data_IF_312420662319
#
_entry.id   IF_312420662319
#
_cell.length_a   1.000
_cell.length_b   1.000
_cell.length_c   1.000
_cell.angle_alpha   90.00
_cell.angle_beta   90.00
_cell.angle_gamma   90.00
#
_symmetry.space_group_name_H-M   'P 1'
#
loop_
_entity.id
_entity.type
_entity.pdbx_description
1 polymer ?
#
# COMPACT_ATOMS: atom_id res chain seq x y z
N UNK A 1 -52.05 -9.33 -11.66
CA UNK A 1 -53.01 -8.71 -10.61
C UNK A 1 -52.22 -8.79 -9.13
N UNK A 2 -51.83 -7.52 -8.92
CA UNK A 2 -51.29 -6.53 -7.37
C UNK A 2 -50.87 -7.53 -6.23
N UNK A 3 -49.84 -7.14 -6.37
CA UNK A 3 -49.12 -6.83 -5.30
C UNK A 3 -50.20 -6.61 -4.45
N UNK A 4 -49.21 -6.88 -2.80
CA UNK A 4 -49.03 -6.31 -1.44
C UNK A 4 -48.31 -7.22 -0.07
N UNK A 5 -47.61 -6.49 0.69
CA UNK A 5 -46.67 -7.00 1.58
C UNK A 5 -45.28 -7.80 1.41
N UNK A 6 -44.31 -6.65 0.47
CA UNK A 6 -42.69 -6.76 1.19
C UNK A 6 -43.01 -4.88 1.99
N UNK A 7 -43.28 -5.65 3.00
CA UNK A 7 -42.93 -4.53 4.16
C UNK A 7 -43.18 -4.87 5.76
N UNK A 8 -42.22 -5.09 5.85
CA UNK A 8 -42.53 -4.68 7.68
C UNK A 8 -41.79 -6.43 8.80
N UNK A 9 -40.50 -5.77 8.89
CA UNK A 9 -39.74 -6.77 10.43
C UNK A 9 -39.81 -7.88 10.35
N UNK A 10 -38.39 -8.55 9.91
CA UNK A 10 -38.01 -9.62 10.65
C UNK A 10 -36.73 -9.20 11.01
N UNK A 11 -36.87 -8.49 11.91
CA UNK A 11 -35.48 -8.33 12.66
C UNK A 11 -34.77 -9.43 13.60
N UNK A 12 -33.57 -10.27 12.65
CA UNK A 12 -32.59 -11.01 13.90
C UNK A 12 -31.93 -10.61 15.00
N UNK A 13 -32.13 -11.69 15.76
CA UNK A 13 -30.93 -11.69 16.26
C UNK A 13 -29.56 -11.60 16.15
N UNK A 14 -28.50 -11.83 16.26
CA UNK A 14 -27.48 -12.29 15.72
C UNK A 14 -27.37 -13.67 15.55
N UNK A 15 -27.74 -14.72 16.64
CA UNK A 15 -28.18 -16.07 16.41
C UNK A 15 -29.08 -16.41 15.08
N UNK A 16 -30.06 -15.84 15.20
CA UNK A 16 -31.09 -15.99 13.64
C UNK A 16 -30.22 -15.69 12.74
N UNK A 17 -29.58 -14.57 12.68
CA UNK A 17 -28.95 -14.22 11.80
C UNK A 17 -27.97 -14.75 11.49
N UNK A 18 -26.69 -15.42 11.91
CA UNK A 18 -25.62 -16.83 11.78
C UNK A 18 -26.74 -17.83 10.89
N UNK A 19 -27.89 -18.18 11.58
CA UNK A 19 -28.56 -19.95 11.03
C UNK A 19 -29.26 -19.32 9.65
N UNK A 20 -29.66 -18.15 9.50
CA UNK A 20 -30.18 -17.87 8.34
C UNK A 20 -29.14 -17.48 6.83
N UNK A 21 -27.82 -16.90 7.58
CA UNK A 21 -27.05 -17.12 6.18
C UNK A 21 -25.89 -18.36 6.14
N UNK A 22 -26.23 -18.97 7.30
CA UNK A 22 -25.19 -20.41 7.31
C UNK A 22 -24.79 -20.24 7.49
N UNK A 23 -23.50 -19.19 8.60
CA UNK A 23 -22.01 -19.24 9.50
C UNK A 23 -22.29 -19.07 10.62
N UNK A 24 -20.74 -19.38 11.27
CA UNK A 24 -20.78 -19.44 12.26
C UNK A 24 -21.29 -17.61 13.56
N UNK A 25 -21.90 -17.72 14.43
CA UNK A 25 -22.03 -16.74 15.12
C UNK A 25 -20.76 -15.65 15.43
N UNK A 26 -19.43 -16.60 15.92
CA UNK A 26 -18.80 -16.23 15.58
C UNK A 26 -17.60 -15.22 14.67
N UNK A 27 -18.16 -15.74 13.19
CA UNK A 27 -17.93 -14.90 12.12
C UNK A 27 -18.67 -13.73 11.88
N UNK A 28 -19.91 -13.33 12.64
CA UNK A 28 -20.31 -12.47 12.14
C UNK A 28 -20.31 -11.36 13.42
N UNK A 29 -19.64 -11.80 14.61
CA UNK A 29 -19.10 -10.82 15.60
C UNK A 29 -17.63 -10.51 15.16
N UNK A 30 -16.96 -11.28 14.28
CA UNK A 30 -16.29 -10.45 13.53
C UNK A 30 -16.00 -9.78 13.02
N UNK A 31 -17.00 -9.86 11.40
CA UNK A 31 -17.41 -9.18 10.87
C UNK A 31 -18.62 -7.66 11.36
N UNK A 32 -18.65 -7.77 12.45
CA UNK A 32 -19.15 -6.37 13.18
C UNK A 32 -17.81 -5.67 13.88
N UNK A 33 -17.07 -6.57 14.27
CA UNK A 33 -15.43 -5.88 15.04
C UNK A 33 -14.48 -5.35 14.27
N UNK A 34 -14.61 -5.74 12.81
CA UNK A 34 -14.08 -4.67 11.83
C UNK A 34 -14.80 -4.10 11.09
N UNK A 35 -16.00 -3.50 11.51
CA UNK A 35 -17.06 -3.11 10.92
C UNK A 35 -17.46 -3.33 9.38
N UNK A 36 -17.33 -4.25 8.58
CA UNK A 36 -18.05 -4.88 8.01
C UNK A 36 -19.51 -4.86 7.76
N UNK A 37 -20.12 -5.56 9.10
CA UNK A 37 -21.14 -5.46 9.34
C UNK A 37 -21.68 -4.75 10.45
N UNK A 38 -22.81 -3.92 10.50
CA UNK A 38 -23.32 -3.15 11.89
C UNK A 38 -24.94 -3.63 11.81
N UNK A 39 -25.18 -3.32 12.98
CA UNK A 39 -26.78 -4.07 13.64
C UNK A 39 -27.78 -2.57 13.06
N UNK A 40 -28.48 -2.54 12.21
CA UNK A 40 -29.70 -1.54 12.18
C UNK A 40 -30.14 -1.21 13.20
N UNK A 41 -30.80 -2.07 14.39
CA UNK A 41 -31.10 -1.10 15.77
C UNK A 41 -30.87 -2.09 16.94
N UNK A 42 -31.87 -1.89 17.70
CA UNK A 42 -31.70 -2.85 19.35
C UNK A 42 -33.14 -2.80 19.58
N UNK A 43 -33.23 -3.84 20.31
CA UNK A 43 -34.02 -4.11 20.90
C UNK A 43 -34.66 -3.53 21.88
N UNK A 44 -35.93 -3.62 22.39
CA UNK A 44 -36.05 -2.84 23.76
C UNK A 44 -35.11 -3.58 25.49
N UNK A 45 -34.57 -5.07 24.83
CA UNK A 45 -34.08 -5.90 25.94
C UNK A 45 -32.61 -5.44 25.52
N UNK A 46 -32.00 -4.42 25.08
CA UNK A 46 -31.26 -4.24 23.99
C UNK A 46 -29.85 -5.11 23.69
N UNK A 47 -30.85 -5.98 22.89
CA UNK A 47 -30.12 -6.58 21.73
C UNK A 47 -29.98 -6.22 20.59
N UNK A 48 -28.81 -6.64 19.71
CA UNK A 48 -28.50 -6.37 18.54
C UNK A 48 -29.34 -7.10 17.88
N UNK A 49 -30.12 -6.01 16.84
CA UNK A 49 -31.01 -6.40 15.86
C UNK A 49 -30.23 -6.12 14.13
N UNK A 50 -30.56 -7.08 13.38
CA UNK A 50 -30.25 -6.84 12.11
C UNK A 50 -31.15 -7.17 10.77
N UNK A 51 -31.68 -6.22 9.97
CA UNK A 51 -32.81 -6.63 9.03
C UNK A 51 -32.22 -7.19 8.03
N UNK A 52 -32.95 -7.39 6.87
CA UNK A 52 -33.28 -8.33 5.52
C UNK A 52 -32.13 -7.90 4.92
N UNK A 53 -31.55 -6.49 4.67
CA UNK A 53 -30.48 -6.31 4.14
C UNK A 53 -28.94 -6.68 4.54
N UNK A 54 -29.08 -6.65 5.90
CA UNK A 54 -28.17 -7.00 6.21
C UNK A 54 -28.16 -8.35 6.55
N UNK A 55 -28.71 -9.23 5.94
CA UNK A 55 -28.74 -10.73 5.64
C UNK A 55 -28.14 -10.59 4.02
N UNK A 56 -28.55 -10.14 3.19
CA UNK A 56 -27.87 -10.04 1.87
C UNK A 56 -26.69 -9.54 1.51
N UNK A 57 -26.15 -8.67 2.78
CA UNK A 57 -24.76 -8.30 2.91
C UNK A 57 -24.17 -9.46 3.50
N UNK A 58 -24.41 -9.98 4.41
CA UNK A 58 -23.68 -11.41 4.80
C UNK A 58 -23.36 -12.42 4.02
N UNK A 59 -24.59 -12.42 3.12
CA UNK A 59 -25.01 -13.76 1.58
C UNK A 59 -23.66 -13.30 0.66
N UNK A 60 -23.65 -11.89 0.67
CA UNK A 60 -22.53 -11.42 -0.11
C UNK A 60 -21.57 -11.97 0.02
N UNK A 61 -20.93 -11.48 1.08
CA UNK A 61 -19.33 -11.63 1.77
C UNK A 61 -19.36 -12.66 1.43
N UNK A 62 -20.38 -13.96 2.31
CA UNK A 62 -19.56 -15.29 1.94
C UNK A 62 -19.24 -15.58 0.36
N UNK A 63 -20.41 -15.54 -0.38
CA UNK A 63 -20.08 -15.11 -1.71
C UNK A 63 -19.05 -15.02 -2.31
N UNK A 64 -18.55 -13.48 -2.37
CA UNK A 64 -17.00 -13.24 -2.83
C UNK A 64 -16.14 -14.02 -2.10
N UNK A 65 -15.89 -14.20 -0.85
CA UNK A 65 -14.71 -15.03 -0.04
C UNK A 65 -14.85 -16.16 -0.33
N UNK A 66 -16.15 -17.35 -0.77
CA UNK A 66 -15.66 -18.42 -1.61
C UNK A 66 -15.29 -18.50 -2.85
N UNK A 67 -15.39 -17.61 -4.07
CA UNK A 67 -15.14 -17.13 -4.94
C UNK A 67 -13.77 -16.43 -4.76
N UNK A 68 -12.73 -16.14 -3.64
CA UNK A 68 -11.41 -16.07 -3.39
C UNK A 68 -11.11 -14.57 -3.48
N UNK A 69 -12.23 -13.56 -2.93
CA UNK A 69 -12.23 -12.55 -3.01
C UNK A 69 -11.77 -12.54 -1.18
N UNK A 70 -10.58 -11.56 -0.55
CA UNK A 70 -10.12 -11.07 0.81
C UNK A 70 -11.59 -9.97 1.34
N UNK A 71 -11.32 -9.99 2.45
CA UNK A 71 -12.41 -9.01 3.62
C UNK A 71 -12.09 -7.66 2.80
N UNK A 72 -10.59 -7.44 2.66
CA UNK A 72 -10.68 -5.92 1.92
C UNK A 72 -11.14 -5.72 0.75
N UNK A 73 -11.33 -7.16 -0.34
CA UNK A 73 -11.85 -6.67 -1.12
C UNK A 73 -13.36 -6.48 -1.48
N UNK A 74 -13.89 -7.40 -0.34
CA UNK A 74 -14.96 -7.42 -0.74
C UNK A 74 -15.63 -5.92 0.31
N UNK A 75 -14.90 -5.65 0.98
CA UNK A 75 -15.37 -4.04 2.08
C UNK A 75 -15.22 -3.08 0.88
N UNK A 76 -14.37 -3.29 -0.56
CA UNK A 76 -13.95 -2.43 -1.68
C UNK A 76 -15.16 -2.58 -2.36
N UNK A 77 -16.18 -3.84 -2.82
CA UNK A 77 -16.78 -3.64 -3.52
C UNK A 77 -18.76 -3.61 -2.57
N UNK A 78 -18.53 -3.65 -1.12
CA UNK A 78 -19.35 -3.27 -0.78
C UNK A 78 -19.51 -1.71 -0.78
N UNK A 79 -18.44 -0.94 -0.50
CA UNK A 79 -18.78 0.58 -0.41
C UNK A 79 -18.86 0.95 -2.10
N UNK A 80 -18.23 0.61 -3.52
CA UNK A 80 -19.06 0.30 -4.24
C UNK A 80 -20.61 0.51 -4.88
N UNK A 81 -20.91 -0.71 -3.62
CA UNK A 81 -22.38 -1.09 -4.31
C UNK A 81 -23.52 0.09 -3.52
N UNK A 82 -22.85 0.60 -2.71
CA UNK A 82 -23.87 2.13 -1.68
C UNK A 82 -23.80 2.98 -2.18
N UNK A 83 -22.68 3.47 -3.24
CA UNK A 83 -22.14 5.08 -4.13
C UNK A 83 -23.83 4.32 -5.44
N UNK A 84 -24.51 5.29 -5.38
CA UNK A 84 -25.63 5.21 -6.20
C UNK A 84 -25.26 5.19 -7.87
N UNK A 85 -23.75 5.16 -8.05
CA UNK A 85 -23.28 5.60 -9.60
C UNK A 85 -22.27 4.74 -9.20
N UNK A 86 -22.59 3.14 -8.83
CA UNK A 86 -20.95 2.43 -9.37
C UNK A 86 -20.83 2.17 -10.73
N UNK A 87 -19.70 2.61 -11.32
CA UNK A 87 -19.37 2.41 -12.85
C UNK A 87 -19.28 0.43 -12.77
N UNK A 88 -19.42 -0.17 -14.19
CA UNK A 88 -19.09 -1.57 -14.24
C UNK A 88 -17.14 -1.50 -14.02
N UNK A 89 -16.78 -0.15 -14.66
CA UNK A 89 -14.81 -0.36 -14.46
C UNK A 89 -14.49 -0.10 -13.47
N UNK A 90 -15.11 0.28 -12.23
CA UNK A 90 -14.87 0.28 -10.71
C UNK A 90 -14.57 -1.13 -10.14
N UNK A 91 -15.91 -1.53 -10.68
CA UNK A 91 -15.74 -3.32 -10.05
C UNK A 91 -14.68 -4.04 -10.79
N UNK A 92 -14.75 -3.66 -12.09
CA UNK A 92 -13.73 -4.31 -13.05
C UNK A 92 -12.28 -4.37 -12.48
N UNK A 93 -11.60 -3.28 -11.82
CA UNK A 93 -10.11 -3.01 -11.11
C UNK A 93 -10.30 -3.92 -10.07
N UNK A 94 -11.43 -4.07 -9.11
CA UNK A 94 -10.87 -5.13 -7.83
C UNK A 94 -10.75 -6.24 -8.28
N UNK A 95 -11.82 -6.39 -9.56
CA UNK A 95 -11.51 -7.97 -10.29
C UNK A 95 -10.23 -8.56 -10.39
N UNK A 96 -9.42 -7.21 -11.46
CA UNK A 96 -8.44 -7.43 -12.29
C UNK A 96 -7.07 -7.90 -10.99
N UNK A 97 -7.28 -6.69 -10.51
CA UNK A 97 -6.31 -6.81 -8.89
C UNK A 97 -6.37 -8.17 -8.19
N UNK A 98 -7.33 -8.51 -8.42
CA UNK A 98 -7.67 -10.19 -7.46
C UNK A 98 -6.90 -11.19 -8.45
N UNK A 99 -7.69 -11.08 -9.95
CA UNK A 99 -7.15 -12.04 -10.85
C UNK A 99 -5.28 -11.64 -10.74
N UNK A 100 -4.84 -11.27 -10.49
CA UNK A 100 -3.23 -10.92 -10.60
C UNK A 100 -2.92 -11.31 -9.43
N UNK A 101 -3.11 -11.10 -8.23
CA UNK A 101 -2.85 -11.58 -6.80
C UNK A 101 -2.86 -13.13 -6.74
N UNK A 102 -4.23 -14.21 -7.28
CA UNK A 102 -4.46 -15.42 -7.63
C UNK A 102 -3.67 -15.57 -8.68
N UNK A 103 -3.27 -15.26 -9.71
CA UNK A 103 -1.82 -15.87 -10.83
C UNK A 103 -0.62 -15.47 -9.98
N UNK A 104 -0.32 -14.81 -9.05
CA UNK A 104 0.98 -15.03 -8.87
C UNK A 104 0.71 -16.13 -7.94
N UNK A 105 -0.05 -16.47 -6.52
CA UNK A 105 -0.38 -17.49 -6.03
C UNK A 105 0.04 -18.80 -6.32
N UNK A 106 -0.62 -19.13 -7.97
CA UNK A 106 -0.66 -19.90 -8.93
C UNK A 106 0.84 -20.42 -9.10
N UNK A 107 1.49 -19.28 -9.30
CA UNK A 107 2.71 -19.30 -9.74
C UNK A 107 3.76 -20.30 -8.67
N UNK A 108 3.62 -19.21 -7.80
CA UNK A 108 4.40 -19.84 -6.43
C UNK A 108 4.09 -21.08 -5.75
N UNK A 109 2.79 -22.01 -6.15
CA UNK A 109 1.88 -23.06 -5.59
C UNK A 109 2.80 -24.07 -6.54
N UNK A 110 3.20 -23.61 -8.17
CA UNK A 110 3.88 -24.29 -8.86
C UNK A 110 5.07 -24.80 -8.69
N UNK A 111 5.71 -23.56 -8.39
CA UNK A 111 6.72 -23.76 -7.53
C UNK A 111 7.32 -24.55 -6.46
N UNK A 112 6.56 -24.39 -5.70
CA UNK A 112 6.73 -25.49 -4.48
C UNK A 112 6.32 -26.76 -4.96
N UNK A 113 5.35 -27.10 -5.65
CA UNK A 113 5.02 -28.20 -6.70
C UNK A 113 6.31 -28.74 -7.39
N UNK A 114 7.05 -28.06 -8.03
CA UNK A 114 8.05 -28.54 -8.77
C UNK A 114 9.44 -28.64 -7.48
N UNK A 115 9.87 -28.60 -6.85
CA UNK A 115 10.56 -27.86 -5.12
C UNK A 115 10.36 -30.09 -4.61
N UNK A 116 8.80 -29.87 -4.27
CA UNK A 116 8.62 -31.01 -3.54
C UNK A 116 8.39 -32.65 -4.36
N UNK A 117 8.59 -32.35 -5.59
CA UNK A 117 8.41 -33.56 -6.93
C UNK A 117 10.10 -33.63 -7.12
N UNK A 118 11.04 -32.65 -6.95
CA UNK A 118 12.24 -32.58 -7.01
C UNK A 118 12.79 -33.50 -5.57
N UNK A 119 12.30 -33.03 -4.41
CA UNK A 119 12.61 -33.86 -3.47
C UNK A 119 12.21 -35.16 -3.25
N UNK A 120 11.00 -35.67 -3.94
CA UNK A 120 10.20 -37.33 -3.89
C UNK A 120 10.73 -37.83 -4.94
N UNK A 121 11.97 -37.24 -6.02
CA UNK A 121 12.99 -37.86 -6.80
C UNK A 121 13.71 -38.44 -6.10
N UNK A 122 14.55 -37.39 -5.30
CA UNK A 122 16.33 -37.56 -5.04
C UNK A 122 15.81 -38.48 -3.74
N UNK A 123 14.48 -39.05 -3.15
CA UNK A 123 14.35 -39.56 -2.01
C UNK A 123 14.18 -40.89 -2.29
N UNK A 124 13.45 -41.15 -3.56
CA UNK A 124 13.16 -42.25 -4.62
C UNK A 124 14.97 -43.15 -4.65
N UNK A 125 15.64 -42.08 -4.98
CA UNK A 125 17.24 -42.77 -5.84
C UNK A 125 17.70 -43.04 -4.25
N UNK A 126 17.76 -42.18 -3.47
CA UNK A 126 18.39 -42.46 -2.07
C UNK A 126 18.05 -43.58 -1.44
N UNK A 127 17.19 -44.28 -1.38
CA UNK A 127 16.56 -45.34 -0.97
C UNK A 127 17.54 -46.84 -0.38
N UNK A 128 19.02 -46.20 -1.30
CA UNK A 128 19.69 -47.48 -0.68
C UNK A 128 20.68 -46.89 0.14
N UNK A 129 21.02 -46.10 0.51
CA UNK A 129 22.27 -44.78 1.52
C UNK A 129 21.64 -44.76 2.48
N UNK A 130 22.39 -45.23 3.95
CA UNK A 130 21.67 -45.09 5.21
C UNK A 130 20.96 -43.97 5.77
N UNK A 131 21.61 -42.58 4.97
CA UNK A 131 21.36 -41.61 4.86
C UNK A 131 20.60 -40.44 3.76
N UNK A 132 19.28 -39.36 4.34
CA UNK A 132 18.73 -39.58 3.33
C UNK A 132 19.26 -37.98 2.95
N UNK A 133 19.68 -37.98 1.34
CA UNK A 133 20.16 -36.80 0.86
C UNK A 133 19.36 -35.64 1.02
N UNK A 134 17.50 -35.75 0.75
CA UNK A 134 16.84 -34.37 1.38
C UNK A 134 17.31 -34.21 2.24
N UNK A 135 17.28 -35.22 4.11
CA UNK A 135 17.43 -34.29 5.40
C UNK A 135 18.73 -33.96 5.12
N UNK A 136 19.72 -34.66 4.45
CA UNK A 136 21.15 -33.32 4.51
C UNK A 136 21.01 -32.27 3.61
N UNK A 137 20.37 -32.00 2.38
CA UNK A 137 20.11 -30.86 1.60
C UNK A 137 19.43 -29.56 2.46
N UNK A 138 18.10 -30.49 3.58
CA UNK A 138 17.53 -29.35 4.52
C UNK A 138 18.28 -29.16 5.62
N UNK A 139 19.38 -29.53 6.26
CA UNK A 139 20.21 -29.36 7.22
C UNK A 139 21.01 -28.42 6.92
N UNK A 140 21.83 -28.45 5.68
CA UNK A 140 22.67 -27.17 5.38
C UNK A 140 21.78 -25.90 5.48
N UNK A 141 22.64 -25.11 6.58
CA UNK A 141 22.01 -23.97 6.67
C UNK A 141 22.43 -23.01 5.38
N UNK A 142 22.89 -23.51 4.39
CA UNK A 142 22.78 -22.47 3.18
C UNK A 142 21.52 -22.80 2.16
N UNK A 143 21.43 -23.72 2.68
CA UNK A 143 19.44 -24.68 1.54
C UNK A 143 18.41 -24.29 2.94
N UNK A 144 18.62 -24.21 3.93
CA UNK A 144 17.61 -23.83 4.87
C UNK A 144 17.55 -22.30 4.30
N UNK A 145 18.87 -21.28 4.45
CA UNK A 145 18.34 -20.20 3.29
C UNK A 145 17.87 -19.58 2.60
N UNK A 146 18.08 -20.86 1.55
CA UNK A 146 17.40 -21.02 -0.04
C UNK A 146 15.78 -21.31 0.02
N UNK A 147 15.77 -21.80 1.03
CA UNK A 147 14.43 -22.85 0.98
C UNK A 147 13.50 -21.24 1.78
N UNK A 148 14.25 -21.33 3.53
CA UNK A 148 13.49 -20.45 4.12
C UNK A 148 13.53 -19.36 3.61
N UNK A 149 14.44 -18.22 2.96
CA UNK A 149 14.21 -17.45 2.36
C UNK A 149 13.37 -17.48 1.19
N UNK A 150 12.92 -18.39 0.90
CA UNK A 150 11.54 -18.52 -0.26
C UNK A 150 10.68 -18.51 0.58
N UNK A 151 10.06 -18.49 1.57
CA UNK A 151 8.92 -18.16 2.79
C UNK A 151 9.06 -16.65 3.35
N UNK A 152 10.45 -16.45 3.31
CA UNK A 152 10.45 -14.95 3.35
C UNK A 152 10.49 -14.24 2.60
N UNK A 153 10.67 -14.86 0.96
CA UNK A 153 10.82 -13.96 -0.39
C UNK A 153 9.30 -14.03 -0.61
N UNK A 154 8.58 -13.97 -0.22
CA UNK A 154 6.96 -13.72 -0.31
C UNK A 154 7.39 -12.11 -0.12
N UNK A 155 7.53 -11.60 -1.63
CA UNK A 155 7.09 -10.55 -1.65
C UNK A 155 5.37 -10.08 -1.39
N UNK A 156 5.63 -9.83 0.01
CA UNK A 156 4.30 -8.82 0.48
C UNK A 156 3.10 -8.25 -0.78
N UNK A 157 2.68 -9.17 -0.42
CA UNK A 157 1.43 -8.38 -1.46
C UNK A 157 1.22 -6.59 -1.55
N UNK A 158 0.84 -5.83 -2.91
CA UNK A 158 0.74 -4.24 -2.44
C UNK A 158 -0.44 -4.51 -1.74
N UNK A 159 -1.69 -5.32 -1.25
CA UNK A 159 -2.53 -5.37 -0.15
C UNK A 159 -2.18 -5.25 1.27
N UNK A 160 -0.96 -6.34 1.66
CA UNK A 160 -0.77 -6.18 2.81
C UNK A 160 0.39 -5.22 3.56
N UNK A 161 0.87 -4.46 2.11
CA UNK A 161 1.91 -3.52 2.33
C UNK A 161 0.99 -2.23 3.00
N UNK A 162 -0.25 -2.05 2.32
CA UNK A 162 -0.73 -1.38 2.22
C UNK A 162 -2.12 -1.24 3.39
N UNK A 163 -2.24 -2.59 3.88
CA UNK A 163 -2.74 -2.76 5.10
C UNK A 163 -1.77 -2.33 6.52
N UNK A 164 -0.73 -2.69 6.18
CA UNK A 164 0.26 -2.43 7.60
C UNK A 164 0.71 -0.85 7.68
N UNK A 165 0.73 -0.13 6.20
CA UNK A 165 0.88 1.66 6.39
C UNK A 165 -0.22 2.18 6.77
N UNK A 166 -1.45 1.85 6.66
CA UNK A 166 -2.70 2.00 7.04
C UNK A 166 -2.71 1.92 8.87
N UNK A 167 -2.56 0.27 9.22
CA UNK A 167 -2.41 0.30 10.25
C UNK A 167 -1.28 1.04 11.62
N UNK A 168 -0.02 1.42 10.81
CA UNK A 168 0.52 3.01 11.50
C UNK A 168 0.04 4.17 11.07
N UNK A 169 -1.11 4.22 10.43
CA UNK A 169 -1.66 5.87 9.94
C UNK A 169 -0.83 6.35 9.26
N UNK A 170 0.11 5.67 8.37
CA UNK A 170 1.21 6.41 7.51
C UNK A 170 0.95 6.25 6.14
N UNK A 171 0.87 7.20 5.15
CA UNK A 171 1.19 8.12 5.82
C UNK A 171 -0.13 9.56 5.94
N UNK A 172 0.06 10.23 7.23
CA UNK A 172 -1.11 10.55 7.86
C UNK A 172 -2.20 11.57 6.84
N UNK A 173 -3.18 11.07 7.26
CA UNK A 173 -4.38 11.86 6.56
C UNK A 173 -4.71 13.31 7.07
N UNK A 174 -4.48 14.42 6.29
CA UNK A 174 -5.16 15.26 6.17
C UNK A 174 -5.94 15.87 6.00
N UNK A 175 -6.37 16.81 6.37
CA UNK A 175 -7.82 17.63 6.33
C UNK A 175 -7.83 18.35 4.82
N UNK A 176 -9.12 18.67 4.06
CA UNK A 176 -8.51 19.53 2.57
C UNK A 176 -7.93 20.66 2.54
N UNK A 177 -7.83 21.79 3.67
CA UNK A 177 -7.26 23.03 3.35
C UNK A 177 -5.59 22.70 3.51
N UNK A 178 -4.92 21.58 4.42
CA UNK A 178 -3.85 21.15 4.36
C UNK A 178 -3.21 20.63 3.46
N UNK A 179 -3.90 19.88 2.72
CA UNK A 179 -4.29 19.09 1.73
C UNK A 179 -3.55 19.67 0.33
N UNK A 180 -4.43 20.70 0.43
CA UNK A 180 -4.77 22.07 -1.02
C UNK A 180 -3.02 22.85 -0.61
N UNK A 181 -3.35 23.38 0.70
CA UNK A 181 -1.63 24.04 1.11
C UNK A 181 -0.70 23.46 0.56
N UNK A 182 -0.55 22.08 1.08
CA UNK A 182 0.74 21.39 0.58
C UNK A 182 1.16 21.15 -0.52
N UNK A 183 -0.22 21.09 -1.16
CA UNK A 183 0.33 20.36 -2.68
C UNK A 183 0.50 21.80 -3.47
N UNK A 184 0.01 23.14 -3.48
CA UNK A 184 -0.09 23.78 -3.97
C UNK A 184 1.57 24.46 -3.64
N UNK A 185 1.80 24.69 -2.27
CA UNK A 185 3.63 24.60 -2.29
C UNK A 185 4.35 23.99 -3.33
N UNK A 186 4.13 22.58 -3.20
CA UNK A 186 4.69 21.25 -3.65
C UNK A 186 5.06 21.73 -4.91
N UNK A 187 4.07 22.96 -5.93
CA UNK A 187 3.98 22.99 -7.56
C UNK A 187 4.74 24.07 -7.60
N UNK A 188 5.07 24.81 -6.26
CA UNK A 188 5.88 26.30 -6.16
C UNK A 188 7.55 25.32 -6.26
N UNK A 189 7.78 24.61 -5.01
CA UNK A 189 9.02 23.63 -5.43
C UNK A 189 9.45 23.52 -6.48
N UNK A 190 8.24 22.69 -7.28
CA UNK A 190 8.91 21.89 -8.41
C UNK A 190 8.96 22.84 -9.50
N UNK A 191 9.07 24.35 -9.22
CA UNK A 191 9.86 25.68 -10.65
C UNK A 191 11.46 25.44 -10.28
N UNK A 192 12.05 24.70 -9.29
CA UNK A 192 13.09 24.72 -9.10
C UNK A 192 13.72 26.22 -8.07
N UNK A 193 12.75 26.99 -7.50
CA UNK A 193 13.17 28.44 -6.76
C UNK A 193 12.87 27.93 -5.38
N UNK A 194 13.15 28.64 -4.54
CA UNK A 194 12.96 28.46 -2.82
C UNK A 194 11.59 29.31 -2.85
N UNK A 195 10.85 29.05 -2.26
CA UNK A 195 9.71 29.15 -1.87
C UNK A 195 9.43 29.99 -0.39
N UNK A 196 9.24 31.60 -0.35
CA UNK A 196 9.10 32.21 0.96
C UNK A 196 7.69 31.78 1.65
N UNK A 197 8.23 32.23 3.12
CA UNK A 197 6.93 32.07 3.74
C UNK A 197 5.79 32.82 3.70
N UNK A 198 6.61 34.11 2.82
CA UNK A 198 4.92 34.86 2.49
C UNK A 198 4.56 34.49 1.55
N UNK A 199 5.06 33.60 0.50
CA UNK A 199 4.18 33.28 -0.30
C UNK A 199 2.99 32.19 -0.03
N UNK A 200 3.56 30.86 1.59
CA UNK A 200 2.90 30.36 2.15
C UNK A 200 1.49 31.06 2.72
N UNK A 201 1.78 32.09 3.07
CA UNK A 201 0.62 33.07 3.74
C UNK A 201 -0.80 33.52 2.74
N UNK A 202 0.00 33.80 1.56
CA UNK A 202 -0.74 34.41 0.46
C UNK A 202 -1.70 33.36 0.20
N UNK A 203 -1.48 31.91 0.30
CA UNK A 203 -1.95 30.84 -0.36
C UNK A 203 -2.90 30.87 0.67
N UNK A 204 -2.39 30.74 2.22
CA UNK A 204 -3.70 30.17 3.16
C UNK A 204 -4.45 31.48 3.09
N UNK A 205 -4.34 32.59 2.74
CA UNK A 205 -5.29 33.73 3.06
C UNK A 205 -6.49 33.08 1.76
N UNK A 206 -5.70 32.72 0.39
CA UNK A 206 -6.42 31.99 -0.06
C UNK A 206 -7.73 31.00 -0.24
N UNK A 207 -7.07 30.24 0.85
CA UNK A 207 -7.74 29.28 1.30
C UNK A 207 -8.57 29.15 2.40
N UNK A 208 -8.44 30.13 2.90
CA UNK A 208 -9.14 31.01 4.12
C UNK A 208 -8.59 30.01 5.23
N UNK A 209 -7.02 29.92 5.52
CA UNK A 209 -6.46 29.31 6.60
C UNK A 209 -6.02 30.15 7.47
N UNK A 210 -6.08 30.24 9.20
CA UNK A 210 -5.27 30.67 9.50
C UNK A 210 -3.80 30.88 9.14
N UNK A 211 -2.97 32.24 9.25
CA UNK A 211 -1.79 32.11 9.00
C UNK A 211 -1.02 31.68 9.70
N UNK A 212 -1.12 31.57 11.14
CA UNK A 212 -0.47 30.75 11.87
C UNK A 212 -0.39 29.25 11.73
N UNK A 213 -1.77 28.80 11.92
CA UNK A 213 -2.03 27.36 11.41
C UNK A 213 -0.96 26.81 10.08
N UNK A 214 -1.52 27.92 9.49
CA UNK A 214 -0.71 27.24 7.76
C UNK A 214 0.63 27.26 8.10
N UNK A 215 1.17 28.31 8.85
CA UNK A 215 2.94 28.38 8.80
C UNK A 215 3.40 27.53 9.75
N UNK A 216 2.82 27.53 10.66
CA UNK A 216 3.27 26.11 11.62
C UNK A 216 3.13 24.57 11.20
N UNK A 217 2.09 24.32 10.29
CA UNK A 217 2.42 23.32 9.66
C UNK A 217 3.30 23.38 8.76
N UNK A 218 3.22 24.19 7.90
CA UNK A 218 4.14 24.04 6.53
C UNK A 218 5.69 23.90 6.92
N UNK A 219 5.85 24.70 7.89
CA UNK A 219 7.17 24.53 8.68
C UNK A 219 7.54 23.48 9.03
N UNK A 220 5.94 22.63 10.34
CA UNK A 220 6.76 20.77 10.39
C UNK A 220 6.82 19.64 8.89
N UNK A 221 6.52 20.09 8.40
CA UNK A 221 7.04 19.45 7.13
C UNK A 221 7.70 19.66 5.95
N UNK A 222 8.20 20.87 5.95
CA UNK A 222 9.44 21.11 4.89
C UNK A 222 10.53 21.29 5.45
N UNK A 223 11.56 21.09 4.21
CA UNK A 223 12.48 21.16 4.22
C UNK A 223 13.39 22.15 3.91
N UNK A 224 13.67 23.72 4.70
CA UNK A 224 14.42 25.13 4.72
C UNK A 224 15.46 25.22 4.32
N UNK A 225 15.97 26.38 3.56
CA UNK A 225 17.20 27.19 3.88
C UNK A 225 17.76 27.51 5.07
N UNK A 226 18.97 28.38 5.48
CA UNK A 226 18.65 29.20 6.51
C UNK A 226 18.39 30.68 6.55
N UNK A 227 17.26 30.65 5.55
CA UNK A 227 16.61 32.38 5.67
C UNK A 227 15.24 31.76 5.72
N UNK A 228 14.71 30.52 5.77
CA UNK A 228 13.35 29.51 6.50
C UNK A 228 12.75 30.11 5.03
N UNK A 229 13.04 29.67 3.62
CA UNK A 229 12.27 29.45 2.60
C UNK A 229 12.71 28.14 1.98
N UNK A 230 11.37 27.54 2.04
CA UNK A 230 11.11 26.18 1.59
C UNK A 230 12.07 25.60 0.50
N UNK A 231 12.59 24.86 0.34
CA UNK A 231 13.66 23.90 -0.51
C UNK A 231 12.83 22.39 -1.00
N UNK A 232 12.34 22.01 -0.25
CA UNK A 232 11.32 20.84 -0.34
C UNK A 232 10.84 20.34 0.53
N UNK A 233 9.42 19.75 0.28
CA UNK A 233 8.20 19.26 0.69
C UNK A 233 7.50 18.22 0.25
N UNK A 234 6.89 17.09 0.66
CA UNK A 234 6.13 15.75 0.14
C UNK A 234 6.93 15.18 -0.60
N UNK A 235 9.02 14.81 -0.46
CA UNK A 235 9.69 14.27 -0.99
C UNK A 235 9.89 15.10 -1.97
N UNK A 236 9.70 16.19 -2.50
CA UNK A 236 10.52 16.94 -3.56
C UNK A 236 11.54 17.67 -3.21
N UNK A 237 12.86 17.63 -3.60
CA UNK A 237 13.81 18.90 -2.86
C UNK A 237 14.48 19.59 -3.93
N UNK A 238 14.92 21.03 -4.11
CA UNK A 238 15.90 21.58 -4.17
C UNK A 238 17.66 21.45 -4.02
N UNK A 239 17.22 20.66 -2.18
CA UNK A 239 18.80 20.32 -2.25
C UNK A 239 19.11 18.90 -2.92
N UNK A 240 20.49 18.56 -3.02
CA UNK A 240 21.07 16.87 -3.19
C UNK A 240 20.43 15.93 -1.96
N UNK A 241 19.30 15.03 -2.93
CA UNK A 241 18.77 13.62 -1.97
C UNK A 241 19.40 12.65 -2.90
N UNK A 242 19.35 11.03 -3.29
CA UNK A 242 20.02 9.90 -3.74
C UNK A 242 19.21 9.71 -4.92
N UNK A 243 18.18 10.84 -5.28
CA UNK A 243 17.55 10.06 -6.41
C UNK A 243 17.19 11.49 -6.88
N UNK A 244 17.92 11.53 -8.53
CA UNK A 244 17.91 12.52 -9.37
C UNK A 244 16.24 12.63 -9.86
N UNK A 245 15.87 13.48 -9.93
CA UNK A 245 14.11 13.58 -10.23
C UNK A 245 14.22 14.93 -11.31
N UNK A 246 14.46 14.59 -12.37
CA UNK A 246 14.06 15.53 -13.63
C UNK A 246 12.39 15.74 -14.73
N UNK A 247 12.05 16.95 -13.99
CA UNK A 247 11.07 17.14 -15.31
C UNK A 247 11.09 18.27 -16.21
N UNK A 248 10.21 18.41 -16.61
CA UNK A 248 10.37 19.13 -18.14
C UNK A 248 11.76 20.27 -18.19
N UNK A 249 11.52 21.61 -16.94
CA UNK A 249 12.14 22.54 -17.46
C UNK A 249 13.15 22.47 -15.69
N UNK A 250 12.90 21.99 -14.89
CA UNK A 250 13.76 21.59 -13.63
C UNK A 250 14.67 20.36 -13.24
N UNK A 251 15.48 20.32 -12.84
CA UNK A 251 16.09 18.77 -12.05
C UNK A 251 15.83 19.23 -10.81
N UNK A 252 15.54 18.21 -10.13
CA UNK A 252 15.32 18.36 -8.68
C UNK A 252 16.01 16.94 -7.97
N UNK A 253 15.58 16.92 -6.91
CA UNK A 253 15.79 15.61 -6.25
C UNK A 253 14.70 14.62 -5.41
N UNK A 254 14.69 13.98 -5.28
CA UNK A 254 14.08 13.23 -4.04
C UNK A 254 14.04 12.55 -2.64
N UNK A 255 13.37 12.86 -1.67
CA UNK A 255 13.89 12.17 -0.09
C UNK A 255 14.22 10.93 -0.27
N UNK A 256 13.25 9.81 -0.65
CA UNK A 256 13.51 8.42 -1.06
C UNK A 256 12.61 8.38 -2.30
N UNK A 257 12.62 6.69 -2.79
CA UNK A 257 12.74 6.20 -3.70
C UNK A 257 11.34 6.37 -4.07
N UNK A 258 10.33 5.86 -3.23
CA UNK A 258 8.34 5.89 -3.19
C UNK A 258 8.30 7.55 -3.32
N UNK A 259 8.98 8.63 -3.13
CA UNK A 259 8.61 9.58 -3.55
C UNK A 259 8.13 10.24 -5.14
N UNK A 260 9.47 9.65 -5.94
CA UNK A 260 9.93 9.38 -7.20
C UNK A 260 8.54 8.88 -7.86
N UNK A 261 7.22 7.78 -7.83
CA UNK A 261 6.92 7.28 -8.16
C UNK A 261 5.48 8.38 -8.07
N UNK A 262 5.05 8.45 -7.04
CA UNK A 262 3.44 9.45 -6.91
C UNK A 262 3.80 11.16 -7.73
N UNK A 263 4.69 11.50 -7.17
CA UNK A 263 4.91 12.74 -7.61
C UNK A 263 4.58 13.25 -8.52
N UNK A 264 4.95 12.81 -9.65
CA UNK A 264 4.34 12.89 -11.29
C UNK A 264 3.01 12.90 -11.36
N UNK A 265 1.98 12.25 -10.65
CA UNK A 265 0.80 12.39 -10.51
C UNK A 265 0.04 13.98 -10.02
N UNK A 266 0.57 13.91 -9.17
CA UNK A 266 0.52 15.14 -8.39
C UNK A 266 1.10 16.85 -8.85
N UNK A 267 2.01 16.57 -9.30
CA UNK A 267 2.55 17.42 -10.44
C UNK A 267 1.65 17.72 -11.34
N UNK A 268 1.00 16.94 -12.16
CA UNK A 268 0.69 16.30 -13.52
C UNK A 268 2.13 16.91 -14.55
N UNK A 269 2.72 16.03 -14.05
CA UNK A 269 4.24 16.16 -15.31
C UNK A 269 5.00 14.81 -15.59
N UNK A 270 4.99 14.33 -16.48
CA UNK A 270 6.02 13.30 -16.57
C UNK A 270 7.59 13.94 -15.47
N UNK A 271 8.25 12.48 -15.37
CA UNK A 271 9.77 12.45 -14.91
C UNK A 271 10.13 11.46 -15.33
N UNK A 272 11.87 12.18 -15.42
CA UNK A 272 12.83 11.16 -15.28
C UNK A 272 13.59 10.66 -14.09
N UNK A 273 13.60 9.91 -13.84
CA UNK A 273 14.42 9.25 -12.54
C UNK A 273 15.93 8.75 -12.47
N UNK A 274 16.75 9.03 -11.94
CA UNK A 274 18.02 8.45 -12.03
C UNK A 274 18.28 8.25 -10.55
N UNK A 275 19.03 6.76 -10.02
CA UNK A 275 19.20 6.44 -8.72
C UNK A 275 20.25 5.76 -8.88
N UNK A 276 20.82 4.98 -7.78
CA UNK A 276 21.62 3.76 -7.39
C UNK A 276 21.05 2.67 -6.38
N UNK A 277 21.28 1.42 -6.83
CA UNK A 277 21.11 0.45 -5.94
C UNK A 277 22.17 0.74 -5.16
N UNK A 278 21.89 0.52 -3.58
CA UNK A 278 22.73 0.82 -2.40
C UNK A 278 23.64 -0.15 -2.19
N UNK A 279 23.46 -1.74 -2.90
CA UNK A 279 24.28 -2.96 -2.88
C UNK A 279 24.97 -3.03 -3.75
N UNK A 280 24.84 -3.06 -5.07
CA UNK A 280 25.26 -3.33 -5.79
C UNK A 280 26.16 -2.17 -6.89
N UNK A 281 25.36 -1.42 -6.55
CA UNK A 281 26.08 0.31 -7.15
C UNK A 281 25.38 0.25 -8.78
N UNK A 282 24.95 -0.34 -9.20
CA UNK A 282 23.95 -0.51 -10.47
C UNK A 282 23.33 1.02 -10.29
N UNK A 283 23.05 1.56 -11.84
CA UNK A 283 22.76 2.73 -11.82
C UNK A 283 20.87 1.85 -12.40
N UNK A 284 20.50 2.79 -11.94
CA UNK A 284 18.65 2.81 -12.07
C UNK A 284 18.13 4.11 -12.04
N UNK A 285 17.22 3.47 -13.52
CA UNK A 285 16.28 4.60 -14.62
C UNK A 285 15.03 4.10 -14.37
N UNK A 286 14.25 5.19 -13.99
CA UNK A 286 12.78 5.35 -14.40
C UNK A 286 12.74 6.60 -15.24
N UNK A 287 11.07 6.11 -16.32
CA UNK A 287 10.43 7.15 -16.62
C UNK A 287 8.82 7.08 -16.47
N UNK A 288 8.37 8.00 -15.70
CA UNK A 288 7.07 7.57 -14.99
C UNK A 288 6.47 8.81 -15.60
N UNK A 289 5.18 8.60 -16.42
CA UNK A 289 3.97 9.56 -16.45
C UNK A 289 2.85 9.32 -15.24
N UNK A 290 2.24 11.05 -15.33
CA UNK A 290 0.44 11.10 -14.18
C UNK A 290 -0.15 9.72 -13.77
N UNK A 291 0.19 8.80 -14.69
CA UNK A 291 -1.12 7.90 -15.06
C UNK A 291 0.10 6.17 -15.03
N UNK A 292 0.98 6.23 -14.94
CA UNK A 292 1.99 5.19 -15.13
C UNK A 292 3.07 4.90 -15.14
N UNK A 293 4.12 4.17 -14.72
CA UNK A 293 5.33 4.05 -14.85
C UNK A 293 5.55 3.85 -16.36
N UNK A 294 6.22 4.06 -16.83
CA UNK A 294 5.97 3.38 -18.23
C UNK A 294 7.54 3.09 -18.80
N UNK A 295 8.38 3.21 -17.56
CA UNK A 295 10.27 2.65 -18.16
C UNK A 295 10.92 2.08 -17.07
N UNK A 296 11.37 1.08 -16.80
CA UNK A 296 11.88 0.79 -15.58
C UNK A 296 13.24 0.01 -16.18
N UNK A 297 14.42 0.60 -15.51
CA UNK A 297 15.84 -0.20 -15.97
C UNK A 297 16.95 -0.28 -14.53
N UNK A 298 17.39 -1.27 -14.06
CA UNK A 298 16.94 -2.71 -15.23
C UNK A 298 15.66 -3.29 -14.58
N UNK A 299 14.81 -4.11 -15.24
CA UNK A 299 14.11 -4.62 -15.11
C UNK A 299 13.57 -5.16 -13.95
N UNK A 300 13.87 -6.01 -13.10
CA UNK A 300 14.13 -6.57 -12.08
C UNK A 300 14.22 -5.14 -10.72
N UNK A 301 14.12 -4.16 -10.99
CA UNK A 301 14.29 -3.22 -10.00
C UNK A 301 13.01 -3.42 -9.17
N UNK A 302 13.32 -2.92 -7.79
CA UNK A 302 12.48 -3.23 -6.45
C UNK A 302 12.95 -2.33 -5.88
N UNK A 303 11.13 -2.03 -5.02
CA UNK A 303 11.72 -0.58 -3.66
C UNK A 303 11.43 -1.33 -2.55
N UNK A 304 12.31 -0.80 -1.73
CA UNK A 304 11.45 -1.26 -0.26
C UNK A 304 10.66 -0.17 0.69
N UNK A 305 10.10 -0.61 0.63
CA UNK A 305 8.78 0.34 2.13
C UNK A 305 9.28 -0.12 3.16
N UNK A 306 9.30 0.89 3.92
CA UNK A 306 9.51 0.85 5.45
C UNK A 306 7.87 1.12 6.40
N UNK A 307 7.42 0.17 7.01
CA UNK A 307 6.54 0.82 7.93
C UNK A 307 6.87 1.25 9.21
N UNK A 308 6.43 2.94 9.49
CA UNK A 308 6.85 2.76 10.62
C UNK A 308 6.18 2.71 12.07
N UNK A 309 6.78 2.54 13.30
CA UNK A 309 6.21 2.08 14.15
C UNK A 309 5.18 3.55 14.64
N UNK A 310 5.23 4.20 14.39
CA UNK A 310 4.80 5.78 14.84
C UNK A 310 4.34 6.07 14.10
N UNK A 311 3.13 7.25 13.27
CA UNK A 311 2.83 8.32 12.24
C UNK A 311 3.60 9.62 12.60
N UNK A 312 5.02 9.36 12.18
CA UNK A 312 6.19 10.77 12.18
C UNK A 312 5.00 11.97 11.39
N UNK A 313 5.33 13.17 12.12
CA UNK A 313 4.75 14.18 11.81
C UNK A 313 5.27 15.42 11.24
N UNK A 314 6.61 15.27 11.58
CA UNK A 314 7.63 16.18 11.35
C UNK A 314 8.81 16.15 10.10
N UNK A 315 9.04 16.52 9.59
CA UNK A 315 10.18 16.44 7.85
C UNK A 315 11.28 15.19 8.35
N UNK A 316 11.95 15.59 9.56
CA UNK A 316 13.07 15.00 10.17
C UNK A 316 12.50 13.67 10.85
N UNK A 317 11.68 13.54 11.59
CA UNK A 317 11.05 12.00 12.10
C UNK A 317 10.50 11.33 10.48
N UNK A 318 10.24 12.17 9.52
CA UNK A 318 9.81 11.38 8.29
C UNK A 318 10.64 10.59 7.95
N UNK A 319 12.02 11.60 7.58
CA UNK A 319 13.27 10.86 7.09
C UNK A 319 14.07 9.65 8.00
N UNK A 320 13.58 9.82 9.29
CA UNK A 320 14.33 9.13 10.48
C UNK A 320 13.66 7.87 10.07
N UNK A 321 12.36 7.55 9.89
CA UNK A 321 11.14 6.69 10.85
C UNK A 321 11.17 5.84 9.07
N UNK A 322 11.26 6.63 7.81
CA UNK A 322 10.60 6.28 6.44
C UNK A 322 11.97 6.42 5.56
N UNK A 323 12.00 7.30 4.93
CA UNK A 323 12.28 8.03 3.92
C UNK A 323 14.41 7.28 3.43
N UNK A 324 14.68 7.54 4.87
CA UNK A 324 16.06 6.62 4.96
C UNK A 324 16.21 5.49 4.37
N UNK A 325 14.89 4.41 4.81
CA UNK A 325 14.74 2.97 4.03
C UNK A 325 13.89 2.31 3.04
N UNK A 326 13.45 3.52 1.97
CA UNK A 326 12.98 3.53 1.12
C UNK A 326 13.89 3.61 -0.06
N UNK A 327 14.43 2.88 -0.80
CA UNK A 327 15.19 3.04 -1.51
C UNK A 327 14.70 1.94 -2.40
N UNK A 328 15.28 2.34 -4.24
CA UNK A 328 15.72 1.07 -5.48
C UNK A 328 17.22 0.32 -5.22
N UNK A 329 16.61 -1.07 -5.64
CA UNK A 329 17.31 -1.71 -5.78
C UNK A 329 17.58 -2.36 -7.13
N UNK A 330 18.62 -2.44 -7.52
CA UNK A 330 18.73 -3.30 -8.86
C UNK A 330 18.24 -4.47 -8.95
N UNK A 331 17.92 -5.30 -7.97
CA UNK A 331 17.09 -6.64 -7.72
C UNK A 331 16.37 -7.01 -6.83
N UNK A 332 15.55 -8.17 -6.44
CA UNK A 332 15.26 -8.20 -5.41
C UNK A 332 16.71 -8.81 -4.26
N UNK A 333 17.40 -9.94 -5.10
CA UNK A 333 18.39 -10.18 -4.20
C UNK A 333 19.40 -9.38 -3.45
N UNK A 334 19.13 -8.08 -4.15
CA UNK A 334 19.93 -7.27 -3.67
C UNK A 334 19.68 -6.31 -2.54
N UNK A 335 17.79 -6.45 -2.53
CA UNK A 335 17.48 -5.57 -1.51
C UNK A 335 17.31 -6.62 -0.39
N UNK A 336 17.11 -7.64 -0.79
CA UNK A 336 17.13 -9.16 0.40
C UNK A 336 17.96 -9.09 1.39
N UNK A 337 19.72 -9.04 0.79
CA UNK A 337 20.72 -8.50 1.71
C UNK A 337 21.30 -7.64 2.31
N UNK A 338 20.04 -6.54 2.01
CA UNK A 338 20.21 -5.01 2.71
C UNK A 338 19.37 -5.11 3.85
N UNK A 339 17.99 -6.01 3.44
CA UNK A 339 17.20 -5.38 4.26
C UNK A 339 17.37 -6.88 5.28
N UNK A 340 18.19 -7.62 5.83
CA UNK A 340 18.45 -8.97 6.42
C UNK A 340 19.17 -8.25 7.12
N UNK A 341 20.08 -7.40 6.97
CA UNK A 341 21.04 -6.80 8.23
C UNK A 341 20.29 -5.37 8.89
N UNK A 342 18.85 -5.15 8.61
CA UNK A 342 17.88 -4.45 9.51
C UNK A 342 16.78 -4.45 10.24
N UNK A 343 16.58 -4.44 11.18
CA UNK A 343 16.17 -3.78 12.40
C UNK A 343 14.50 -3.65 12.11
N UNK A 344 14.23 -2.30 11.29
CA UNK A 344 13.37 -2.30 10.57
C UNK A 344 12.41 -3.18 9.83
N UNK A 345 10.72 -2.83 10.18
CA UNK A 345 9.96 -3.60 9.05
C UNK A 345 9.86 -2.72 7.82
N UNK A 346 10.75 -3.66 6.90
CA UNK A 346 10.76 -3.43 6.00
C UNK A 346 10.12 -4.39 4.19
N UNK A 347 9.40 -3.85 3.79
CA UNK A 347 8.82 -4.89 2.89
C UNK A 347 9.39 -4.56 1.49
N UNK A 348 9.47 -5.77 0.47
CA UNK A 348 9.70 -5.25 -0.63
C UNK A 348 9.20 -5.61 -1.43
N UNK A 349 8.36 -4.79 -2.74
CA UNK A 349 7.68 -4.53 -3.62
C UNK A 349 8.46 -4.19 -5.15
N UNK A 350 7.30 -4.37 -5.69
CA UNK A 350 7.51 -3.66 -7.28
C UNK A 350 7.78 -2.72 -7.35
N UNK A 351 8.03 -1.47 -8.56
CA UNK A 351 7.97 -0.11 -9.23
C UNK A 351 6.52 0.07 -9.11
N UNK A 352 5.79 -0.81 -9.79
CA UNK A 352 4.59 -1.00 -10.15
C UNK A 352 3.45 -1.22 -8.56
N UNK A 353 3.99 -2.12 -8.15
CA UNK A 353 3.37 -2.01 -6.81
C UNK A 353 3.24 -0.50 -5.87
N UNK A 354 4.53 -0.26 -5.55
CA UNK A 354 5.12 1.29 -4.69
C UNK A 354 4.49 2.12 -5.72
N UNK A 355 4.20 2.11 -6.85
CA UNK A 355 3.85 3.11 -7.39
C UNK A 355 1.96 3.20 -7.45
N UNK A 356 1.11 2.14 -7.10
CA UNK A 356 0.15 2.02 -6.69
C UNK A 356 -0.18 2.32 -5.35
N UNK A 357 0.44 1.82 -4.56
CA UNK A 357 0.62 2.43 -3.06
C UNK A 357 0.37 3.46 -2.70
N UNK A 358 1.39 4.37 -3.46
CA UNK A 358 1.74 6.37 -4.01
C UNK A 358 0.52 6.35 -4.29
N UNK A 359 -0.26 6.03 -5.50
CA UNK A 359 -1.00 6.82 -5.71
C UNK A 359 -2.18 6.75 -5.25
N UNK A 360 -2.39 5.64 -4.35
CA UNK A 360 -3.60 5.76 -3.38
C UNK A 360 -4.12 6.24 -2.09
N UNK A 361 -2.27 6.06 -1.37
CA UNK A 361 -2.00 7.41 -0.22
C UNK A 361 -1.81 8.94 -1.05
N UNK A 362 -2.03 8.85 -2.13
CA UNK A 362 -1.97 10.46 -2.61
C UNK A 362 -2.20 10.40 -3.65
N UNK A 363 -3.63 11.13 -3.64
CA UNK A 363 -4.80 10.75 -5.00
C UNK A 363 -4.21 12.47 -5.42
N UNK A 364 -4.17 12.50 -6.65
CA UNK A 364 -3.55 13.80 -7.43
C UNK A 364 -4.87 14.55 -8.26
#
# INVERSE_FOLDING_TARGET
MFDILWSMGSDYTIGQLAKAADIPTSTLRYYERIGILRPTNRSAGNYRLYDAQDLERVRFIRAAQATGFTLDDVTALLNLRVAANARCEDIQVVMEERLAAVKTRMKDLRHVERVLKSFLAKCRESSRRGHCAVVEELNDVSTVQSLGARRLRQRESEGEVATALRASNFPRRLGADRTRLRTEVLRLVARGRPVSMQKVEQIAAELGMPNDAATSFISKVSERDGDGNILGILGLSQRAHPHRFELKDCVLSTWCAWDTLFLPALLKQRATVESSCPVTKERIRLKISPKKVEEVSPSDCVVTIAVPATSPEAVEEIWAAFCHFVLFFASEDAAFRWVSKRKQDLRIVSVDEAYNLGRRAFPG
#
